data_IF_476853421269
#
_entry.id   IF_476853421269
#
_cell.length_a   1.000
_cell.length_b   1.000
_cell.length_c   1.000
_cell.angle_alpha   90.00
_cell.angle_beta   90.00
_cell.angle_gamma   90.00
#
_symmetry.space_group_name_H-M   'P 1'
#
loop_
_entity.id
_entity.type
_entity.pdbx_description
1 polymer ?
#
# COMPACT_ATOMS: atom_id res chain seq x y z
N UNK A 1 15.54 6.59 8.28
CA UNK A 1 15.50 4.75 7.45
C UNK A 1 15.90 3.29 8.35
N UNK A 2 15.00 2.96 8.75
CA UNK A 2 15.37 1.52 9.30
C UNK A 2 16.37 0.93 8.67
N UNK A 3 16.85 -0.37 9.31
CA UNK A 3 17.54 -1.28 8.73
C UNK A 3 17.13 -1.80 7.46
N UNK A 4 15.65 -2.09 7.41
CA UNK A 4 14.81 -3.12 5.84
C UNK A 4 14.53 -2.13 5.14
N UNK A 5 14.50 -0.38 5.14
CA UNK A 5 14.22 0.26 4.14
C UNK A 5 15.64 0.20 3.20
N UNK A 6 16.56 0.32 4.02
CA UNK A 6 18.22 0.35 3.94
C UNK A 6 18.34 -0.89 2.23
N UNK A 7 18.59 -1.66 3.52
CA UNK A 7 18.10 -3.13 2.65
C UNK A 7 17.40 -3.07 1.67
N UNK A 8 16.50 -2.87 1.09
CA UNK A 8 15.42 -2.43 0.26
C UNK A 8 16.83 -2.05 -0.71
N UNK A 9 16.31 -0.47 -0.87
CA UNK A 9 17.50 0.09 -1.91
C UNK A 9 18.70 -0.38 -1.98
N UNK A 10 19.06 -0.52 -1.04
CA UNK A 10 20.74 -1.27 -1.84
C UNK A 10 20.28 -2.65 -2.54
N UNK A 11 19.44 -3.40 -2.61
CA UNK A 11 18.89 -4.63 -3.60
C UNK A 11 18.61 -3.56 -4.97
N UNK A 12 17.79 -2.29 -4.96
CA UNK A 12 17.31 -1.94 -5.93
C UNK A 12 19.03 -1.41 -6.72
N UNK A 13 19.58 -0.79 -5.99
CA UNK A 13 20.64 -0.53 -6.82
C UNK A 13 21.37 -1.53 -7.27
N UNK A 14 21.54 -2.67 -6.57
CA UNK A 14 22.14 -3.64 -6.98
C UNK A 14 22.17 -4.64 -8.31
N UNK A 15 20.87 -3.81 -8.98
CA UNK A 15 19.90 -4.49 -9.73
C UNK A 15 20.50 -3.60 -11.04
N UNK A 16 20.77 -2.47 -10.71
CA UNK A 16 21.26 -1.43 -11.47
C UNK A 16 22.44 -1.48 -11.54
N UNK A 17 23.42 -2.24 -10.62
CA UNK A 17 24.63 -2.18 -11.38
C UNK A 17 25.23 -3.78 -11.89
N UNK A 18 23.68 -4.09 -12.48
CA UNK A 18 23.88 -5.57 -13.11
C UNK A 18 24.15 -7.07 -12.05
N UNK A 19 23.96 -6.91 -11.03
CA UNK A 19 23.83 -7.75 -9.79
C UNK A 19 22.68 -8.46 -9.92
N UNK A 20 21.64 -9.26 -10.41
CA UNK A 20 20.35 -9.45 -10.20
C UNK A 20 19.84 -10.28 -8.93
N UNK A 21 18.88 -9.66 -8.56
CA UNK A 21 17.99 -9.70 -6.98
C UNK A 21 16.97 -10.46 -7.13
N UNK A 22 16.51 -11.15 -5.59
CA UNK A 22 15.27 -11.38 -5.48
C UNK A 22 14.41 -10.50 -5.21
N UNK A 23 12.64 -10.62 -5.51
CA UNK A 23 11.44 -10.12 -5.08
C UNK A 23 12.16 -9.88 -3.37
N UNK A 24 12.17 -8.46 -2.97
CA UNK A 24 12.19 -7.79 -1.75
C UNK A 24 10.90 -8.24 -0.88
N UNK A 25 9.69 -7.99 -1.78
CA UNK A 25 8.51 -7.95 -1.06
C UNK A 25 7.43 -8.24 -2.07
N UNK A 26 6.60 -8.77 -1.17
CA UNK A 26 5.21 -9.43 -1.90
C UNK A 26 4.28 -9.14 -1.01
N UNK A 27 3.34 -8.71 -2.26
CA UNK A 27 1.37 -8.50 -1.46
C UNK A 27 0.95 -9.73 -2.02
N UNK A 28 0.00 -9.78 -1.05
CA UNK A 28 -1.15 -11.12 -1.76
C UNK A 28 -2.07 -10.83 -1.60
N UNK A 29 -2.98 -10.82 -2.32
CA UNK A 29 -4.21 -10.98 -3.01
C UNK A 29 -5.33 -12.89 -2.50
N UNK A 30 -5.47 -13.06 -1.20
CA UNK A 30 -6.05 -14.01 -0.67
C UNK A 30 -7.01 -14.80 -1.30
N UNK A 31 -8.49 -14.00 -1.59
CA UNK A 31 -9.36 -14.09 -2.02
C UNK A 31 -10.28 -12.43 -2.47
N UNK A 32 -11.26 -12.53 -2.96
CA UNK A 32 -11.88 -11.42 -3.31
C UNK A 32 -13.33 -11.30 -2.23
N UNK A 33 -13.44 -12.27 -1.40
CA UNK A 33 -15.01 -12.41 -0.69
C UNK A 33 -14.76 -11.36 0.19
N UNK A 34 -15.77 -10.28 0.52
CA UNK A 34 -16.03 -9.07 1.47
C UNK A 34 -17.26 -9.32 2.52
N UNK A 35 -17.27 -8.85 3.67
CA UNK A 35 -18.57 -8.48 4.11
C UNK A 35 -18.88 -7.53 4.07
N UNK A 36 -18.08 -6.07 3.69
CA UNK A 36 -18.09 -5.05 3.57
C UNK A 36 -18.97 -4.42 2.00
N UNK A 37 -19.30 -3.40 1.62
CA UNK A 37 -20.11 -2.50 0.70
C UNK A 37 -19.28 -1.38 0.54
N UNK A 38 -18.23 -0.93 0.60
CA UNK A 38 -17.79 0.02 0.46
C UNK A 38 -18.12 1.08 -0.86
N UNK A 39 -18.03 2.26 -0.60
CA UNK A 39 -18.69 2.85 -2.40
C UNK A 39 -17.52 3.13 -2.96
N UNK A 40 -16.03 3.21 -2.44
CA UNK A 40 -15.03 3.65 -3.10
C UNK A 40 -14.39 2.83 -3.55
N UNK A 41 -14.72 1.12 -3.40
CA UNK A 41 -13.78 -0.19 -3.56
C UNK A 41 -13.84 -0.31 -4.99
N UNK A 42 -12.43 -0.73 -5.35
CA UNK A 42 -12.15 -1.29 -6.74
C UNK A 42 -12.71 -2.61 -7.06
N UNK A 43 -13.68 -3.45 -6.28
CA UNK A 43 -14.53 -4.60 -6.37
C UNK A 43 -15.75 -4.11 -7.74
N UNK A 44 -16.58 -2.91 -6.79
CA UNK A 44 -17.45 -2.38 -7.74
C UNK A 44 -17.27 -1.41 -9.02
N UNK A 45 -16.15 -1.95 -9.31
CA UNK A 45 -16.17 -2.12 -10.89
C UNK A 45 -16.19 -2.97 -11.80
N UNK A 46 -16.62 -4.40 -11.20
CA UNK A 46 -17.09 -5.80 -11.41
C UNK A 46 -18.28 -5.36 -12.27
N UNK A 47 -18.72 -5.63 -13.05
CA UNK A 47 -20.12 -6.04 -13.48
C UNK A 47 -20.72 -7.15 -12.76
N UNK A 48 -20.18 -7.86 -12.03
CA UNK A 48 -20.23 -9.15 -11.41
C UNK A 48 -20.15 -8.81 -9.72
N UNK A 49 -20.58 -7.44 -9.31
CA UNK A 49 -20.31 -6.99 -8.21
C UNK A 49 -20.82 -7.91 -6.81
N UNK A 50 -22.33 -7.90 -7.34
CA UNK A 50 -22.91 -8.62 -6.60
C UNK A 50 -22.58 -10.27 -5.92
N UNK A 51 -22.33 -10.59 -7.29
CA UNK A 51 -21.87 -12.08 -7.24
C UNK A 51 -20.46 -12.47 -7.10
N UNK A 52 -19.35 -11.24 -6.69
CA UNK A 52 -17.90 -11.62 -6.34
C UNK A 52 -17.21 -12.91 -5.48
N UNK A 53 -18.66 -12.76 -3.92
CA UNK A 53 -18.32 -13.44 -3.02
C UNK A 53 -18.58 -15.17 -3.75
N UNK A 54 -19.41 -15.25 -4.56
CA UNK A 54 -19.29 -16.73 -5.47
C UNK A 54 -18.08 -17.04 -6.27
N UNK A 55 -17.85 -16.29 -7.17
CA UNK A 55 -17.21 -16.40 -8.28
C UNK A 55 -15.65 -16.44 -7.60
N UNK A 56 -15.62 -15.72 -6.34
CA UNK A 56 -14.06 -15.72 -5.97
C UNK A 56 -13.86 -17.54 -5.42
N UNK A 57 -14.68 -18.17 -5.13
CA UNK A 57 -14.59 -19.73 -4.50
C UNK A 57 -13.63 -20.06 -5.74
N UNK A 58 -14.30 -20.04 -7.03
CA UNK A 58 -13.79 -20.82 -7.63
C UNK A 58 -12.19 -20.29 -7.97
N UNK A 59 -11.47 -19.06 -8.32
CA UNK A 59 -10.90 -18.39 -8.20
C UNK A 59 -9.11 -18.82 -7.64
N UNK A 60 -9.82 -18.78 -6.05
CA UNK A 60 -9.00 -19.05 -4.92
C UNK A 60 -8.44 -20.19 -5.48
N UNK A 61 -6.76 -19.79 -4.85
CA UNK A 61 -5.62 -20.62 -4.42
C UNK A 61 -5.49 -21.66 -2.87
N UNK A 62 -5.87 -22.46 -2.82
CA UNK A 62 -5.42 -23.49 -1.74
C UNK A 62 -4.69 -23.30 -1.08
N UNK A 63 -4.29 -23.60 0.29
CA UNK A 63 -3.47 -23.28 1.20
C UNK A 63 -2.26 -23.29 1.28
N UNK A 64 -2.58 -25.07 0.95
CA UNK A 64 -0.88 -25.64 0.32
C UNK A 64 -0.50 -25.02 -0.36
N UNK A 65 -0.76 -24.51 -1.42
CA UNK A 65 -0.39 -23.58 -2.37
C UNK A 65 0.31 -22.12 -2.18
N UNK A 66 -0.34 -21.59 -1.17
CA UNK A 66 -0.28 -20.26 -0.35
C UNK A 66 1.24 -20.58 0.59
N UNK A 67 0.96 -21.51 0.95
CA UNK A 67 1.97 -21.78 2.51
C UNK A 67 3.30 -22.74 1.38
N UNK A 68 3.43 -23.37 0.16
CA UNK A 68 4.39 -23.56 -0.79
C UNK A 68 4.95 -22.41 -1.36
N UNK A 69 4.60 -21.30 -1.97
CA UNK A 69 5.09 -20.07 -1.91
C UNK A 69 5.67 -19.65 -1.18
N UNK A 70 5.15 -19.05 0.08
CA UNK A 70 6.10 -18.65 1.38
C UNK A 70 7.42 -19.09 1.76
N UNK A 71 7.24 -20.48 1.31
CA UNK A 71 8.44 -21.76 2.08
C UNK A 71 9.20 -21.36 0.91
N UNK A 72 9.44 -21.21 -0.58
CA UNK A 72 10.15 -20.67 -1.63
C UNK A 72 10.72 -19.54 -1.17
N UNK A 73 9.69 -18.62 -1.00
CA UNK A 73 9.97 -17.02 -0.82
C UNK A 73 11.27 -16.66 0.32
N UNK A 74 10.94 -17.75 1.37
CA UNK A 74 12.00 -17.61 2.10
C UNK A 74 13.62 -18.49 2.19
N UNK A 75 13.25 -19.02 1.01
CA UNK A 75 14.85 -19.63 0.61
C UNK A 75 15.41 -18.33 -0.61
N UNK A 76 14.70 -17.71 -1.22
CA UNK A 76 14.86 -16.55 -1.93
C UNK A 76 15.10 -15.20 -1.13
N UNK A 77 15.10 -15.61 0.60
CA UNK A 77 15.38 -14.07 0.68
C UNK A 77 14.60 -12.81 0.85
N UNK A 78 13.14 -13.25 0.76
CA UNK A 78 12.03 -12.12 0.70
C UNK A 78 12.16 -11.76 2.02
N UNK A 79 11.78 -10.58 1.98
CA UNK A 79 11.82 -10.02 3.40
C UNK A 79 10.52 -9.16 3.98
N UNK A 80 9.30 -9.29 3.22
CA UNK A 80 8.41 -8.59 3.75
C UNK A 80 6.86 -9.21 2.61
N UNK A 81 5.95 -9.62 3.48
CA UNK A 81 4.82 -9.63 3.40
C UNK A 81 3.27 -8.64 3.52
N UNK A 82 2.66 -8.30 2.15
CA UNK A 82 1.80 -7.73 2.78
C UNK A 82 0.07 -8.18 2.38
N UNK A 83 -0.77 -8.61 3.22
CA UNK A 83 -1.87 -9.70 3.30
C UNK A 83 -3.02 -8.60 2.75
N UNK A 84 -3.11 -8.32 1.86
CA UNK A 84 -4.07 -6.80 1.46
C UNK A 84 -4.52 -7.07 0.01
N UNK A 85 -5.62 -6.75 -0.63
CA UNK A 85 -6.94 -6.47 -1.68
C UNK A 85 -7.19 -7.39 -2.24
N UNK A 86 -8.30 -7.15 -3.06
CA UNK A 86 -9.72 -8.06 -3.46
C UNK A 86 -10.38 -8.10 -2.47
N UNK A 87 -10.58 -8.88 -1.08
CA UNK A 87 -11.45 -8.96 -0.06
C UNK A 87 -11.10 -8.46 1.10
N UNK A 88 -11.74 -8.97 2.34
CA UNK A 88 -11.66 -8.39 3.61
C UNK A 88 -10.33 -9.94 3.72
N UNK A 89 -9.44 -9.89 4.31
CA UNK A 89 -8.47 -11.32 4.77
C UNK A 89 -8.49 -11.87 5.90
N UNK A 90 -9.53 -11.49 6.64
CA UNK A 90 -10.04 -11.84 8.04
C UNK A 90 -11.87 -12.28 7.26
N UNK A 91 -12.14 -12.48 6.39
CA UNK A 91 -13.20 -13.02 5.88
C UNK A 91 -13.01 -14.76 5.93
N UNK A 92 -11.96 -15.22 5.64
CA UNK A 92 -11.34 -16.45 5.54
C UNK A 92 -10.18 -16.99 6.73
N UNK A 93 -10.55 -16.92 8.06
CA UNK A 93 -9.58 -16.56 8.94
C UNK A 93 -8.84 -18.12 8.76
N UNK A 94 -8.94 -19.10 8.59
CA UNK A 94 -8.86 -20.34 8.18
C UNK A 94 -7.59 -20.55 7.51
N UNK A 95 -8.04 -19.94 6.23
CA UNK A 95 -6.41 -19.56 5.19
C UNK A 95 -5.56 -18.32 5.96
N UNK A 96 -5.89 -17.21 5.86
CA UNK A 96 -5.61 -16.47 6.81
C UNK A 96 -4.53 -16.42 8.09
N UNK A 97 -4.78 -16.98 8.72
CA UNK A 97 -4.30 -16.95 9.68
C UNK A 97 -2.74 -18.26 9.92
N UNK A 98 -2.95 -19.41 9.37
CA UNK A 98 -1.68 -20.23 8.84
C UNK A 98 -0.93 -19.53 7.68
N UNK A 99 -1.57 -18.51 6.92
CA UNK A 99 -0.67 -18.15 6.12
C UNK A 99 0.26 -17.08 7.50
N UNK A 100 -0.33 -16.46 8.07
CA UNK A 100 0.43 -14.84 8.72
C UNK A 100 1.52 -16.48 9.68
N UNK A 101 1.06 -16.89 10.10
CA UNK A 101 1.92 -18.17 10.82
C UNK A 101 3.00 -18.22 10.40
N UNK A 102 2.97 -18.77 9.12
CA UNK A 102 4.39 -19.47 7.76
C UNK A 102 5.31 -18.28 7.94
N UNK A 103 4.80 -16.85 7.55
CA UNK A 103 5.49 -15.77 7.49
C UNK A 103 6.11 -15.63 8.39
N UNK A 104 5.86 -15.72 9.59
CA UNK A 104 6.37 -15.34 10.90
C UNK A 104 7.84 -16.60 10.91
N UNK A 105 7.21 -17.58 10.87
CA UNK A 105 8.14 -18.59 11.35
C UNK A 105 9.27 -18.43 10.47
N UNK A 106 9.35 -18.42 9.56
CA UNK A 106 10.78 -17.26 8.77
C UNK A 106 11.34 -16.04 9.06
N UNK A 107 10.62 -16.00 9.98
CA UNK A 107 10.99 -14.19 10.46
C UNK A 107 10.82 -13.35 9.56
N UNK A 108 10.16 -13.58 8.52
CA UNK A 108 9.55 -12.17 7.09
C UNK A 108 9.03 -11.15 8.23
N UNK A 109 9.00 -9.45 7.70
CA UNK A 109 7.90 -8.72 7.93
C UNK A 109 6.42 -8.97 7.65
N UNK A 110 5.37 -9.22 8.50
CA UNK A 110 4.38 -9.56 8.12
C UNK A 110 3.36 -8.25 8.23
N UNK A 111 2.62 -8.01 7.14
CA UNK A 111 1.48 -6.67 7.23
C UNK A 111 0.38 -6.99 7.00
N UNK A 112 -0.96 -6.57 7.16
CA UNK A 112 -2.48 -6.83 7.02
C UNK A 112 -3.08 -5.47 6.69
N UNK A 113 -3.87 -5.35 5.94
CA UNK A 113 -4.56 -4.44 5.58
C UNK A 113 -5.88 -5.48 5.79
N UNK A 114 -7.06 -4.70 6.99
CA UNK A 114 -8.40 -5.27 6.90
C UNK A 114 -9.17 -4.01 7.26
N UNK A 115 -10.36 -4.33 7.07
CA UNK A 115 -11.81 -3.81 7.43
C UNK A 115 -12.03 -3.73 8.95
N UNK A 116 -11.27 -4.61 9.84
CA UNK A 116 -10.99 -4.63 11.24
C UNK A 116 -12.96 -5.45 12.06
N UNK A 117 -13.60 -5.52 11.03
CA UNK A 117 -14.84 -6.09 11.63
C UNK A 117 -15.33 -7.78 11.96
N UNK A 118 -13.89 -8.37 11.37
CA UNK A 118 -14.61 -9.95 11.43
C UNK A 118 -12.96 -10.57 12.60
N UNK A 119 -12.52 -9.73 13.17
CA UNK A 119 -11.27 -10.43 14.57
C UNK A 119 -12.51 -10.56 15.43
N UNK A 120 -11.95 -12.16 15.90
CA UNK A 120 -12.27 -12.39 17.53
C UNK A 120 -11.15 -12.61 18.15
N UNK A 121 -11.69 -12.98 19.39
CA UNK A 121 -10.64 -12.61 20.73
C UNK A 121 -9.41 -13.73 20.06
N UNK A 122 -9.57 -14.71 19.59
CA UNK A 122 -8.95 -16.22 19.81
C UNK A 122 -8.36 -15.62 18.43
N UNK A 123 -8.07 -15.40 17.38
CA UNK A 123 -7.59 -14.72 16.37
C UNK A 123 -6.59 -13.51 16.82
N UNK A 124 -6.93 -12.49 17.77
CA UNK A 124 -6.40 -11.54 18.21
C UNK A 124 -4.81 -12.13 19.05
N UNK A 125 -5.68 -12.47 19.65
CA UNK A 125 -4.58 -13.28 20.90
C UNK A 125 -3.62 -14.22 19.99
N UNK A 126 -4.00 -14.98 19.04
CA UNK A 126 -2.87 -15.63 18.04
C UNK A 126 -1.82 -14.86 17.36
N UNK A 127 -2.96 -13.62 16.82
CA UNK A 127 -1.62 -12.51 16.11
C UNK A 127 -0.89 -12.26 17.21
N UNK A 128 -1.22 -11.56 18.46
CA UNK A 128 -0.38 -10.85 19.02
C UNK A 128 0.84 -12.20 20.16
N UNK A 129 0.29 -13.17 19.77
CA UNK A 129 1.58 -14.51 20.45
C UNK A 129 2.73 -14.56 18.99
N UNK A 130 2.19 -15.04 17.63
CA UNK A 130 2.75 -14.95 16.75
C UNK A 130 4.22 -14.05 16.61
N UNK A 131 4.07 -12.55 17.17
CA UNK A 131 4.55 -11.09 16.55
C UNK A 131 4.59 -10.92 15.53
N UNK A 132 3.14 -10.84 14.76
CA UNK A 132 2.42 -9.95 14.20
C UNK A 132 3.01 -8.62 13.86
N UNK A 133 3.91 -8.11 12.77
CA UNK A 133 4.40 -7.09 12.99
C UNK A 133 3.15 -5.68 13.12
N UNK A 134 2.48 -5.51 11.62
CA UNK A 134 1.47 -4.42 11.22
C UNK A 134 0.32 -4.62 11.00
N UNK A 135 -0.56 -3.87 11.79
CA UNK A 135 -2.37 -4.14 11.05
C UNK A 135 -2.52 -2.64 10.90
N UNK A 136 -2.51 -2.71 9.46
CA UNK A 136 -3.51 -1.35 9.16
C UNK A 136 -4.91 -1.43 8.98
N UNK A 137 -5.47 -1.02 9.99
CA UNK A 137 -7.46 -1.28 9.99
C UNK A 137 -7.69 0.16 8.87
N UNK A 138 -8.40 -0.40 7.84
CA UNK A 138 -9.31 1.11 7.34
C UNK A 138 -10.02 1.53 7.69
N UNK A 139 -9.85 2.70 8.51
CA UNK A 139 -10.89 3.43 9.31
C UNK A 139 -11.21 5.05 8.11
N UNK A 140 -12.22 5.28 7.59
CA UNK A 140 -12.48 6.47 6.71
C UNK A 140 -13.01 7.82 7.54
N UNK A 141 -13.29 7.76 8.74
CA UNK A 141 -14.27 8.71 9.64
C UNK A 141 -14.07 8.30 10.91
N UNK A 142 -13.56 9.34 11.84
CA UNK A 142 -13.50 9.40 13.43
C UNK A 142 -14.84 9.18 14.32
N UNK A 143 -16.21 8.76 13.48
CA UNK A 143 -17.70 8.85 13.93
C UNK A 143 -18.14 7.87 12.69
N UNK A 144 -19.12 7.05 13.15
CA UNK A 144 -20.27 6.44 12.80
C UNK A 144 -20.57 6.50 11.45
N UNK A 145 -21.42 7.52 11.63
CA UNK A 145 -22.35 8.28 10.53
C UNK A 145 -21.42 8.21 9.36
N UNK A 146 -20.61 8.75 9.03
CA UNK A 146 -19.36 9.16 8.22
C UNK A 146 -18.58 7.73 7.28
N UNK A 147 -18.58 6.77 8.70
CA UNK A 147 -17.41 5.22 8.42
C UNK A 147 -18.53 4.92 7.97
N UNK A 148 -19.70 4.25 8.51
CA UNK A 148 -20.66 3.24 8.09
C UNK A 148 -21.13 3.99 6.77
N UNK A 149 -21.41 5.33 6.24
CA UNK A 149 -21.92 5.61 5.19
C UNK A 149 -20.84 5.07 4.06
N UNK A 150 -19.56 5.57 4.29
CA UNK A 150 -18.22 5.22 3.11
C UNK A 150 -18.12 3.81 3.32
N UNK A 151 -18.58 2.96 4.17
CA UNK A 151 -18.26 1.51 4.40
C UNK A 151 -19.32 0.60 3.47
N UNK A 152 -20.11 1.57 3.36
CA UNK A 152 -21.68 0.69 3.10
C UNK A 152 -22.27 -0.39 3.51
N UNK A 153 -22.03 -0.51 5.25
CA UNK A 153 -22.74 -1.30 6.10
C UNK A 153 -22.71 -0.34 7.56
N UNK A 154 -24.04 -0.65 8.03
CA UNK A 154 -24.26 -0.07 9.42
C UNK A 154 -23.29 -0.60 10.66
N UNK A 155 -22.70 -0.12 11.54
CA UNK A 155 -22.44 -0.58 12.40
C UNK A 155 -20.52 -1.04 12.45
N UNK A 156 -20.20 -0.96 11.39
CA UNK A 156 -18.69 -1.21 10.99
C UNK A 156 -17.84 -0.09 12.34
N UNK A 157 -18.30 0.62 11.96
CA UNK A 157 -17.09 1.94 12.86
C UNK A 157 -17.32 1.03 14.27
N UNK A 158 -18.25 0.79 14.73
CA UNK A 158 -18.08 0.07 16.39
C UNK A 158 -17.57 -0.98 16.21
N UNK A 159 -17.39 -1.74 15.49
CA UNK A 159 -16.81 -3.01 15.39
C UNK A 159 -15.42 -3.11 15.37
N UNK A 160 -14.80 -2.17 14.73
CA UNK A 160 -13.60 -2.06 14.30
C UNK A 160 -12.50 -1.43 15.71
N UNK A 161 -13.58 0.16 15.97
CA UNK A 161 -13.46 0.45 17.00
C UNK A 161 -13.08 -0.92 18.71
N UNK A 162 -14.04 -1.77 18.96
CA UNK A 162 -13.71 -2.73 19.73
C UNK A 162 -12.57 -3.66 19.44
N UNK A 163 -12.22 -4.04 18.17
CA UNK A 163 -11.44 -4.48 17.83
C UNK A 163 -10.03 -3.95 17.92
N UNK A 164 -9.58 -3.02 17.92
CA UNK A 164 -8.11 -2.17 18.13
C UNK A 164 -8.27 -2.05 20.11
N UNK A 165 -9.26 -1.81 20.45
CA UNK A 165 -9.18 -2.26 21.87
C UNK A 165 -8.92 -3.18 22.72
N UNK A 166 -9.40 -4.58 21.58
CA UNK A 166 -8.87 -5.76 21.68
C UNK A 166 -7.58 -5.93 22.13
N UNK A 167 -6.97 -5.63 20.87
CA UNK A 167 -5.46 -5.66 19.88
C UNK A 167 -4.62 -4.84 21.89
N UNK A 168 -5.28 -3.73 22.04
CA UNK A 168 -4.50 -2.53 22.89
C UNK A 168 -4.31 -3.66 24.62
N UNK A 169 -5.49 -4.71 24.41
CA UNK A 169 -5.61 -5.08 25.86
C UNK A 169 -4.88 -6.04 25.91
N UNK A 170 -4.72 -6.86 24.47
CA UNK A 170 -3.83 -8.13 24.89
C UNK A 170 -2.42 -8.17 24.55
N UNK A 171 -2.24 -7.07 23.55
CA UNK A 171 -0.73 -6.24 24.18
C UNK A 171 -0.29 -6.07 25.78
N UNK A 172 -0.93 -5.45 25.97
CA UNK A 172 -1.10 -4.89 27.73
C UNK A 172 -0.66 -6.38 28.30
N UNK A 173 -1.94 -7.10 27.92
CA UNK A 173 -1.84 -8.46 28.46
C UNK A 173 -0.27 -9.49 28.73
N UNK A 174 0.09 -9.55 27.09
CA UNK A 174 1.32 -10.13 26.64
C UNK A 174 2.50 -9.93 26.78
N UNK A 175 2.58 -8.19 27.66
CA UNK A 175 3.65 -7.36 27.45
C UNK A 175 4.45 -7.19 26.18
N UNK A 176 3.60 -7.50 24.72
CA UNK A 176 4.29 -7.21 23.55
C UNK A 176 3.49 -5.86 23.01
N UNK A 177 4.94 -5.44 21.94
CA UNK A 177 4.86 -4.08 21.25
C UNK A 177 4.12 -4.57 19.75
N UNK A 178 4.14 -5.70 19.78
CA UNK A 178 3.26 -5.88 18.61
C UNK A 178 2.24 -7.23 18.29
N UNK A 179 1.39 -6.71 17.02
CA UNK A 179 1.35 -5.78 16.34
C UNK A 179 1.39 -4.41 16.07
N UNK A 180 1.94 -3.53 15.74
CA UNK A 180 1.86 -2.00 15.54
C UNK A 180 0.67 -1.52 14.97
N UNK A 181 -0.34 -1.15 15.92
CA UNK A 181 -1.85 -0.62 14.89
C UNK A 181 -1.68 0.65 14.03
N UNK A 182 -2.18 0.93 12.77
CA UNK A 182 -1.54 1.20 12.00
C UNK A 182 -3.20 2.11 11.15
N UNK A 183 -3.79 3.20 11.07
CA UNK A 183 -4.97 3.88 10.10
C UNK A 183 -4.97 3.98 8.83
N UNK A 184 -5.49 3.26 7.88
CA UNK A 184 -5.34 4.06 6.16
C UNK A 184 -6.77 4.47 6.20
N UNK A 185 -6.67 5.94 6.03
CA UNK A 185 -7.91 6.51 5.33
C UNK A 185 -7.53 6.92 3.88
N UNK A 186 -8.96 6.36 3.39
CA UNK A 186 -9.33 7.00 1.88
C UNK A 186 -9.98 8.07 1.86
N UNK A 187 -9.11 9.11 1.55
CA UNK A 187 -9.68 10.81 1.40
C UNK A 187 -10.45 11.16 0.28
N UNK A 188 -11.52 11.55 0.46
CA UNK A 188 -12.94 11.79 -0.17
C UNK A 188 -13.56 13.02 -0.06
N UNK A 189 -14.40 13.92 -0.93
CA UNK A 189 -15.02 14.73 -0.63
C UNK A 189 -16.12 14.74 0.89
N UNK A 190 -16.09 13.65 1.40
CA UNK A 190 -17.15 13.34 2.95
C UNK A 190 -16.33 13.23 4.11
N UNK A 191 -14.90 13.12 3.93
CA UNK A 191 -14.48 12.90 5.30
C UNK A 191 -13.06 14.23 5.11
N UNK A 192 -13.07 14.89 4.00
CA UNK A 192 -11.55 15.39 4.56
C UNK A 192 -11.91 16.63 5.43
N UNK A 193 -12.57 17.20 5.95
CA UNK A 193 -12.73 17.98 7.10
C UNK A 193 -12.18 17.15 8.06
N UNK A 194 -12.56 16.23 8.26
CA UNK A 194 -12.44 15.18 9.27
C UNK A 194 -11.39 15.01 9.96
N UNK A 195 -10.01 15.43 8.92
CA UNK A 195 -8.82 14.84 9.16
C UNK A 195 -8.09 15.12 10.50
N UNK A 196 -7.95 16.41 11.30
CA UNK A 196 -8.14 17.08 12.73
C UNK A 196 -8.62 15.74 13.38
N UNK A 197 -9.82 15.78 13.81
CA UNK A 197 -10.52 13.91 14.32
C UNK A 197 -9.98 13.33 14.38
N UNK A 198 -9.49 12.39 13.10
CA UNK A 198 -8.98 11.25 12.57
C UNK A 198 -7.71 11.09 13.69
N UNK A 199 -6.71 12.61 13.41
CA UNK A 199 -5.82 12.64 14.54
C UNK A 199 -5.74 12.33 15.53
N UNK A 200 -7.25 13.28 16.32
CA UNK A 200 -7.14 12.60 17.78
C UNK A 200 -7.49 11.40 17.63
N UNK A 201 -8.27 10.76 17.08
CA UNK A 201 -8.83 9.50 17.19
C UNK A 201 -7.53 8.24 16.95
N UNK A 202 -6.40 8.43 16.44
CA UNK A 202 -5.41 7.68 16.29
C UNK A 202 -4.68 7.71 17.51
N UNK A 203 -4.40 9.07 17.94
CA UNK A 203 -4.06 9.20 19.41
C UNK A 203 -4.99 8.25 20.76
N UNK A 204 -6.39 8.44 20.45
CA UNK A 204 -7.01 7.60 21.53
C UNK A 204 -6.88 6.14 21.80
N UNK A 205 -6.70 5.73 19.92
CA UNK A 205 -6.42 3.87 20.59
C UNK A 205 -5.16 3.84 20.03
N UNK A 206 -3.84 4.48 20.42
CA UNK A 206 -2.78 4.90 20.26
C UNK A 206 -2.42 4.01 18.98
N UNK A 207 -2.64 4.51 17.89
CA UNK A 207 -2.25 4.48 16.86
C UNK A 207 -0.74 4.87 16.48
N UNK A 208 0.17 3.97 16.08
CA UNK A 208 1.47 4.37 15.89
C UNK A 208 1.31 5.00 14.06
N UNK A 209 0.63 4.85 12.94
CA UNK A 209 0.97 5.64 12.04
C UNK A 209 -0.76 6.10 11.42
N UNK A 210 -1.23 7.57 11.00
CA UNK A 210 -2.36 7.35 10.12
C UNK A 210 -1.49 7.79 8.64
N UNK A 211 -2.11 6.63 7.99
CA UNK A 211 -1.89 6.88 6.67
C UNK A 211 -3.15 7.45 5.75
N UNK A 212 -2.94 8.65 4.98
CA UNK A 212 -4.30 8.75 4.06
C UNK A 212 -3.66 9.00 2.74
N UNK A 213 -4.95 8.09 1.93
CA UNK A 213 -4.90 8.14 0.49
C UNK A 213 -5.67 8.92 -0.20
N UNK A 214 -5.23 9.46 -0.91
CA UNK A 214 -6.21 10.29 -2.32
C UNK A 214 -7.16 8.83 -2.77
N UNK A 215 -8.43 9.62 -3.08
CA UNK A 215 -9.57 8.80 -3.60
C UNK A 215 -9.15 8.41 -4.93
N UNK A 216 -9.02 6.88 -5.52
CA UNK A 216 -9.15 5.99 -6.66
C UNK A 216 -10.42 6.14 -7.04
N UNK A 217 -10.70 6.57 -8.23
CA UNK A 217 -11.62 6.31 -9.06
C UNK A 217 -12.11 4.83 -10.00
N UNK A 218 -13.13 4.25 -9.41
CA UNK A 218 -13.08 2.70 -9.92
C UNK A 218 -14.45 2.55 -10.52
N UNK A 219 -15.78 3.24 -9.73
CA UNK A 219 -17.22 3.37 -10.67
C UNK A 219 -17.78 4.75 -10.10
N UNK A 220 -18.82 4.82 -10.56
CA UNK A 220 -19.68 6.01 -10.47
C UNK A 220 -19.96 6.34 -9.19
N UNK A 221 -20.23 5.05 -8.16
CA UNK A 221 -20.36 5.96 -6.89
C UNK A 221 -19.23 6.46 -6.35
N UNK A 222 -17.84 5.97 -6.61
CA UNK A 222 -16.27 6.51 -6.73
C UNK A 222 -16.46 8.45 -6.71
N UNK A 223 -17.18 7.96 -8.19
CA UNK A 223 -16.38 9.71 -9.09
C UNK A 223 -17.71 10.41 -7.96
N UNK A 224 -18.91 9.94 -7.14
CA UNK A 224 -19.44 10.88 -6.17
C UNK A 224 -18.07 10.91 -5.07
N UNK A 225 -17.62 11.09 -4.63
CA UNK A 225 -16.48 11.00 -3.64
C UNK A 225 -15.43 11.33 -3.84
N UNK A 226 -15.57 11.92 -5.39
CA UNK A 226 -14.39 12.89 -5.65
C UNK A 226 -14.03 14.22 -5.30
N UNK A 227 -13.30 14.22 -4.82
CA UNK A 227 -12.75 15.40 -3.91
C UNK A 227 -12.76 16.79 -5.68
N UNK A 228 -13.53 17.93 -5.46
CA UNK A 228 -13.87 19.07 -6.48
C UNK A 228 -12.71 20.18 -6.39
N UNK A 229 -12.45 21.03 -7.30
CA UNK A 229 -11.42 21.78 -7.30
C UNK A 229 -11.74 23.22 -5.72
N UNK A 230 -13.12 23.49 -5.60
CA UNK A 230 -13.28 24.19 -4.54
C UNK A 230 -13.24 23.25 -2.87
N UNK A 231 -13.18 21.83 -3.25
CA UNK A 231 -13.16 21.16 -1.44
C UNK A 231 -11.54 20.92 -1.33
N UNK A 232 -10.29 20.91 -2.67
CA UNK A 232 -9.11 21.32 -2.31
C UNK A 232 -8.84 22.58 -1.77
N UNK A 233 -9.59 23.38 -2.01
CA UNK A 233 -8.89 24.90 -1.22
C UNK A 233 -9.83 25.02 -0.02
N UNK A 234 -10.75 24.34 0.51
CA UNK A 234 -11.04 24.55 1.23
C UNK A 234 -10.54 23.08 2.41
N UNK A 235 -9.58 22.48 2.34
CA UNK A 235 -9.25 21.28 2.51
C UNK A 235 -7.72 21.39 3.42
N UNK A 236 -7.24 22.69 2.60
CA UNK A 236 -6.18 23.55 3.22
C UNK A 236 -5.88 23.88 4.75
N UNK A 237 -7.09 24.25 5.62
CA UNK A 237 -6.67 24.33 6.53
C UNK A 237 -6.73 23.66 7.61
N UNK A 238 -7.52 22.27 7.30
CA UNK A 238 -8.07 21.16 7.72
C UNK A 238 -6.41 20.33 7.68
N UNK A 239 -6.06 20.50 6.98
CA UNK A 239 -4.65 19.60 6.79
C UNK A 239 -3.62 20.19 7.29
N UNK A 240 -3.43 21.59 7.62
CA UNK A 240 -2.86 22.44 8.69
C UNK A 240 -2.75 21.95 10.17
N UNK A 241 -4.27 22.26 10.12
CA UNK A 241 -4.55 21.54 11.67
C UNK A 241 -4.43 20.21 11.88
N UNK A 242 -4.23 19.42 11.27
CA UNK A 242 -4.07 18.03 11.04
C UNK A 242 -2.67 17.71 11.50
N UNK A 243 -1.72 18.38 10.59
CA UNK A 243 -0.26 17.93 10.84
C UNK A 243 0.33 18.52 12.23
N UNK A 244 -0.40 19.71 12.80
CA UNK A 244 -0.01 20.73 14.26
C UNK A 244 -0.04 19.48 15.20
N UNK A 245 -1.53 19.26 14.77
CA UNK A 245 -1.92 17.83 16.06
C UNK A 245 -1.21 16.22 15.82
N UNK A 246 -0.78 16.08 14.28
CA UNK A 246 0.04 14.76 14.71
C UNK A 246 1.25 15.14 15.07
N UNK A 247 1.74 16.52 14.98
CA UNK A 247 2.79 16.84 15.89
C UNK A 247 3.22 16.75 17.20
N UNK A 248 2.30 17.55 17.74
CA UNK A 248 1.99 17.89 19.02
C UNK A 248 1.87 16.19 19.96
N UNK A 249 1.05 15.07 19.18
CA UNK A 249 0.62 14.00 19.86
C UNK A 249 1.64 12.95 19.19
N UNK A 250 2.61 13.23 18.75
CA UNK A 250 3.75 12.62 18.12
C UNK A 250 2.67 10.89 16.85
N UNK A 251 1.86 11.64 16.35
CA UNK A 251 1.18 10.73 15.44
C UNK A 251 2.67 10.47 14.16
N UNK A 252 3.10 9.31 13.31
CA UNK A 252 3.80 9.21 12.16
C UNK A 252 2.37 9.51 10.97
N UNK A 253 2.54 9.64 10.02
CA UNK A 253 1.85 9.92 9.26
C UNK A 253 2.43 10.83 7.65
N UNK A 254 1.72 10.80 6.99
CA UNK A 254 1.68 11.49 5.49
C UNK A 254 1.46 12.39 5.01
N UNK A 255 0.96 13.12 5.69
CA UNK A 255 0.69 14.34 5.51
C UNK A 255 1.41 15.44 4.25
N UNK A 256 2.74 15.64 4.49
CA UNK A 256 3.47 15.85 3.90
C UNK A 256 3.52 15.53 1.73
N UNK A 257 3.33 14.80 1.94
CA UNK A 257 2.74 13.76 0.60
C UNK A 257 1.54 14.09 -0.03
N UNK A 258 0.11 14.36 1.27
CA UNK A 258 -0.99 14.82 0.60
C UNK A 258 -0.81 16.32 -0.13
N UNK A 259 -0.59 16.95 0.03
CA UNK A 259 -0.26 18.76 -0.59
C UNK A 259 0.23 18.48 -1.92
N UNK A 260 1.26 17.48 -2.18
CA UNK A 260 1.54 17.43 -4.10
C UNK A 260 0.92 16.22 -4.56
N UNK A 261 0.24 15.20 -3.64
CA UNK A 261 -1.04 14.25 -4.45
C UNK A 261 -2.23 15.09 -4.57
N UNK A 262 -2.60 15.58 -4.11
CA UNK A 262 -3.81 16.85 -4.23
C UNK A 262 -3.68 17.64 -5.14
N UNK A 263 -2.34 18.25 -5.23
CA UNK A 263 -2.48 19.23 -6.76
C UNK A 263 -3.45 19.11 -7.87
N UNK A 264 -3.91 20.30 -7.87
CA UNK A 264 -5.08 20.42 -9.07
C UNK A 264 -4.88 19.13 -10.04
N UNK A 265 -3.39 20.01 -10.75
CA UNK A 265 -3.23 18.90 -12.03
C UNK A 265 -2.73 17.39 -11.75
N UNK A 266 -2.64 17.12 -10.53
CA UNK A 266 -3.03 15.73 -10.49
C UNK A 266 -4.11 15.23 -10.64
N UNK A 267 -5.36 15.59 -9.86
CA UNK A 267 -6.63 15.33 -9.51
C UNK A 267 -6.96 15.41 -11.40
N UNK A 268 -7.08 15.95 -11.45
CA UNK A 268 -7.65 16.53 -13.06
C UNK A 268 -7.30 15.51 -14.32
N UNK A 269 -5.82 15.05 -13.87
CA UNK A 269 -5.16 14.07 -14.57
C UNK A 269 -5.24 12.54 -14.00
N UNK A 270 -5.95 12.28 -13.26
CA UNK A 270 -6.33 11.22 -12.02
C UNK A 270 -6.12 9.80 -13.36
N UNK A 271 -6.48 10.07 -14.64
CA UNK A 271 -6.76 9.48 -15.60
C UNK A 271 -5.58 9.34 -16.37
N UNK A 272 -4.35 9.60 -15.97
CA UNK A 272 -3.21 10.56 -17.06
C UNK A 272 -1.98 10.24 -16.16
N UNK A 273 -2.17 9.53 -14.84
CA UNK A 273 -0.97 9.24 -14.32
C UNK A 273 0.42 9.31 -14.62
N UNK A 274 0.27 8.03 -15.73
CA UNK A 274 1.86 7.78 -16.36
C UNK A 274 1.95 9.51 -17.15
N UNK A 275 1.42 10.41 -17.26
CA UNK A 275 2.20 11.28 -17.72
C UNK A 275 2.61 12.42 -16.35
N UNK A 276 2.00 11.78 -15.53
CA UNK A 276 2.53 12.41 -14.31
C UNK A 276 3.93 11.78 -13.86
N UNK A 277 3.68 10.36 -13.58
CA UNK A 277 5.39 9.61 -13.53
C UNK A 277 6.14 9.94 -14.37
N UNK A 278 6.25 10.13 -15.71
CA UNK A 278 7.03 10.78 -16.57
C UNK A 278 7.51 11.63 -16.13
N UNK A 279 6.90 13.14 -16.11
CA UNK A 279 7.01 14.61 -15.92
C UNK A 279 8.42 14.25 -14.50
N UNK A 280 7.74 13.77 -13.56
CA UNK A 280 8.62 13.19 -12.33
C UNK A 280 9.96 13.05 -12.61
N UNK A 281 9.97 12.03 -13.12
CA UNK A 281 11.11 10.86 -14.24
C UNK A 281 12.11 12.21 -14.36
N UNK A 282 11.45 12.90 -15.52
CA UNK A 282 12.44 13.99 -16.06
C UNK A 282 12.98 15.11 -15.48
N UNK A 283 12.13 15.66 -14.64
CA UNK A 283 12.39 16.44 -13.04
C UNK A 283 13.89 15.83 -12.55
N UNK A 284 14.12 14.72 -12.44
CA UNK A 284 15.57 14.53 -12.13
C UNK A 284 16.41 14.44 -13.15
N UNK A 285 15.99 15.29 -14.46
CA UNK A 285 17.16 15.00 -15.16
C UNK A 285 17.82 16.73 -14.90
N UNK A 286 17.32 17.39 -14.36
CA UNK A 286 18.21 18.87 -13.74
C UNK A 286 19.19 18.77 -12.64
N UNK A 287 19.22 17.40 -11.78
CA UNK A 287 20.13 17.14 -11.15
C UNK A 287 21.48 17.17 -11.86
N UNK A 288 22.57 17.71 -10.67
CA UNK A 288 23.76 17.52 -11.54
C UNK A 288 24.42 16.40 -10.84
N UNK A 289 24.50 15.35 -11.10
CA UNK A 289 24.95 13.83 -10.47
C UNK A 289 25.94 13.27 -11.70
N UNK A 290 26.94 11.82 -11.32
CA UNK A 290 27.25 10.85 -11.97
C UNK A 290 25.98 10.74 -12.70
N UNK A 291 27.05 10.10 -13.97
CA UNK A 291 25.89 9.00 -15.31
C UNK A 291 25.03 8.05 -14.93
N UNK A 292 25.59 6.82 -13.77
CA UNK A 292 25.19 6.14 -13.34
C UNK A 292 23.58 6.43 -12.29
N UNK A 293 24.12 7.48 -11.73
CA UNK A 293 22.55 8.07 -10.90
C UNK A 293 21.80 8.83 -11.54
N UNK A 294 22.40 9.44 -12.79
CA UNK A 294 21.18 10.09 -13.36
C UNK A 294 20.76 8.88 -13.99
N UNK A 295 20.78 8.14 -14.46
CA UNK A 295 20.49 6.87 -15.61
C UNK A 295 19.22 6.09 -14.80
N UNK A 296 19.59 6.02 -13.35
CA UNK A 296 18.78 5.42 -12.26
C UNK A 296 17.70 6.37 -11.90
N UNK A 297 17.89 8.03 -11.56
CA UNK A 297 17.08 8.96 -10.84
C UNK A 297 16.09 8.77 -11.96
N UNK A 298 16.03 8.63 -13.38
CA UNK A 298 15.54 9.22 -14.92
C UNK A 298 14.27 7.95 -14.86
N UNK A 299 14.24 6.66 -14.03
CA UNK A 299 13.39 5.76 -14.58
C UNK A 299 12.49 5.69 -13.95
N UNK A 300 11.09 5.70 -14.31
CA UNK A 300 9.89 6.18 -14.17
C UNK A 300 9.19 5.04 -12.68
N UNK A 301 9.32 4.08 -12.81
CA UNK A 301 9.03 3.34 -11.54
C UNK A 301 10.15 2.22 -11.23
N UNK A 302 9.78 1.97 -9.83
CA UNK A 302 10.87 0.73 -9.12
C UNK A 302 10.58 -0.51 -8.77
N UNK A 303 9.11 -0.73 -8.66
CA UNK A 303 8.27 -1.67 -8.12
C UNK A 303 9.07 -3.00 -8.97
N UNK A 304 9.06 -2.94 -10.22
CA UNK A 304 9.38 -4.37 -10.64
C UNK A 304 10.85 -4.94 -10.41
N UNK A 305 11.72 -4.38 -9.44
CA UNK A 305 12.98 -4.67 -9.36
C UNK A 305 12.73 -5.12 -7.90
N UNK A 306 11.77 -5.10 -6.57
CA UNK A 306 11.64 -5.25 -5.25
C UNK A 306 10.58 -5.97 -5.20
N UNK A 307 9.46 -5.40 -5.85
CA UNK A 307 7.93 -6.19 -5.52
C UNK A 307 7.37 -6.79 -6.64
N UNK A 308 6.41 -7.59 -6.04
CA UNK A 308 5.69 -8.60 -6.55
C UNK A 308 4.69 -8.83 -6.16
N UNK A 309 3.43 -8.68 -6.78
CA UNK A 309 1.93 -8.99 -6.13
C UNK A 309 1.10 -10.92 -6.72
N UNK A 310 0.73 -11.06 -6.11
CA UNK A 310 -0.12 -12.51 -6.65
C UNK A 310 -1.50 -12.49 -5.69
N UNK A 311 -2.17 -12.39 -6.82
CA UNK A 311 -3.62 -12.05 -6.66
C UNK A 311 -4.18 -13.92 -6.52
N UNK A 312 -5.65 -13.81 -5.97
CA UNK A 312 -6.06 -15.04 -5.77
C UNK A 312 -6.03 -16.41 -6.73
N UNK A 313 -6.62 -15.78 -7.98
CA UNK A 313 -5.92 -16.48 -9.51
C UNK A 313 -4.80 -17.22 -9.83
N UNK A 314 -3.88 -17.19 -8.90
CA UNK A 314 -2.43 -17.12 -9.73
C UNK A 314 -1.67 -16.11 -10.35
N UNK A 315 -2.36 -15.30 -10.71
CA UNK A 315 -1.44 -14.28 -11.62
C UNK A 315 -0.90 -13.47 -10.50
N UNK A 316 0.45 -12.91 -11.34
CA UNK A 316 1.96 -11.93 -10.87
C UNK A 316 1.78 -11.18 -11.54
N UNK A 317 1.64 -9.85 -10.69
CA UNK A 317 2.27 -8.71 -11.69
C UNK A 317 3.12 -7.96 -10.42
N UNK A 318 3.72 -6.63 -10.89
CA UNK A 318 4.46 -5.86 -10.18
C UNK A 318 3.77 -4.76 -9.44
N UNK A 319 2.59 -4.61 -9.42
CA UNK A 319 1.81 -3.92 -8.66
C UNK A 319 0.17 -3.68 -8.55
N UNK A 320 -0.42 -3.42 -7.68
CA UNK A 320 -1.86 -3.44 -7.57
C UNK A 320 -2.98 -3.23 -8.88
N UNK A 321 -2.43 -2.10 -9.61
CA UNK A 321 -2.82 -2.09 -10.81
C UNK A 321 -3.04 -2.88 -11.69
N UNK A 322 -4.81 -2.91 -11.91
CA UNK A 322 -5.28 -3.92 -12.99
C UNK A 322 -4.33 -3.39 -14.19
N UNK A 323 -3.92 -5.22 -14.21
CA UNK A 323 -3.29 -5.54 -15.65
C UNK A 323 -3.75 -6.50 -16.32
N UNK A 324 -3.84 -6.55 -17.79
CA UNK A 324 -4.23 -7.59 -18.15
C UNK A 324 -3.12 -8.30 -18.55
N UNK A 325 -2.94 -9.51 -18.72
CA UNK A 325 -1.42 -10.26 -18.77
C UNK A 325 -0.85 -10.67 -17.39
N UNK A 326 0.29 -10.58 -17.54
CA UNK A 326 1.19 -11.22 -15.96
C UNK A 326 1.32 -12.86 -15.83
N UNK A 327 2.48 -13.51 -15.77
CA UNK A 327 2.25 -14.40 -15.27
C UNK A 327 1.98 -15.16 -14.41
N UNK A 328 1.50 -16.91 -14.11
CA UNK A 328 0.98 -17.33 -13.13
C UNK A 328 1.15 -18.39 -12.51
N UNK A 329 1.76 -18.44 -10.85
CA UNK A 329 2.39 -18.68 -10.13
C UNK A 329 1.38 -20.27 -9.63
N UNK A 330 0.34 -20.45 -9.83
CA UNK A 330 0.07 -21.74 -9.99
C UNK A 330 0.44 -22.69 -10.69
N UNK A 331 1.57 -22.52 -11.45
CA UNK A 331 2.09 -23.51 -12.65
C UNK A 331 3.78 -23.57 -11.99
N UNK A 332 4.06 -22.48 -11.96
CA UNK A 332 5.80 -21.73 -11.71
C UNK A 332 6.32 -21.21 -10.54
N UNK A 333 7.07 -21.27 -10.45
CA UNK A 333 8.09 -21.15 -8.95
C UNK A 333 8.24 -19.36 -8.78
N UNK A 334 8.30 -19.13 -7.88
CA UNK A 334 8.52 -17.27 -7.67
C UNK A 334 9.55 -17.01 -8.48
N UNK A 335 10.64 -17.88 -8.20
CA UNK A 335 12.05 -18.02 -9.56
C UNK A 335 11.66 -17.42 -11.11
N UNK A 336 11.00 -18.45 -11.38
CA UNK A 336 10.63 -18.54 -12.64
C UNK A 336 10.07 -17.10 -13.11
N UNK A 337 9.00 -16.88 -12.08
CA UNK A 337 8.12 -15.92 -12.28
C UNK A 337 8.49 -14.34 -12.37
N UNK A 338 9.32 -14.58 -11.59
CA UNK A 338 10.52 -13.01 -10.81
C UNK A 338 11.06 -12.77 -12.39
N UNK A 339 12.08 -13.73 -13.04
CA UNK A 339 12.56 -13.56 -14.43
C UNK A 339 12.30 -14.16 -15.29
N UNK A 340 10.62 -14.15 -15.58
CA UNK A 340 9.51 -14.27 -16.75
C UNK A 340 9.67 -13.12 -17.71
N UNK A 341 8.82 -13.45 -18.74
CA UNK A 341 8.57 -12.41 -20.00
C UNK A 341 8.06 -11.09 -19.37
N UNK A 342 7.22 -11.21 -18.04
CA UNK A 342 6.01 -9.60 -18.04
C UNK A 342 7.36 -9.12 -17.22
N UNK A 343 8.00 -9.62 -16.38
CA UNK A 343 9.01 -8.37 -15.44
C UNK A 343 9.92 -8.23 -16.44
N UNK A 344 10.70 -8.95 -17.58
CA UNK A 344 11.69 -8.53 -18.10
C UNK A 344 11.29 -7.49 -19.04
N UNK A 345 10.10 -7.85 -19.79
CA UNK A 345 9.76 -7.00 -20.52
C UNK A 345 9.39 -5.33 -19.87
N UNK A 346 8.79 -5.93 -18.41
CA UNK A 346 8.28 -4.27 -17.95
C UNK A 346 9.62 -4.01 -17.66
N UNK A 347 11.06 -4.42 -16.99
CA UNK A 347 11.87 -3.88 -16.51
C UNK A 347 12.71 -3.00 -17.91
N UNK A 348 12.52 -3.70 -19.27
CA UNK A 348 13.25 -3.54 -20.51
C UNK A 348 12.41 -1.89 -20.77
N UNK A 349 10.62 -2.23 -20.38
CA UNK A 349 10.21 -1.36 -20.56
C UNK A 349 10.38 0.54 -19.92
N UNK A 350 10.58 -0.01 -18.45
CA UNK A 350 10.68 1.64 -17.92
C UNK A 350 12.23 1.85 -17.94
N UNK A 351 13.20 0.94 -18.29
CA UNK A 351 14.81 1.31 -18.10
C UNK A 351 14.60 2.52 -19.85
N UNK A 352 13.91 1.55 -20.79
CA UNK A 352 13.38 2.52 -21.94
C UNK A 352 13.01 3.98 -21.75
N UNK A 353 12.35 4.22 -20.77
CA UNK A 353 11.16 5.62 -20.36
C UNK A 353 10.13 4.89 -21.16
N UNK A 354 9.73 4.07 -21.71
CA UNK A 354 8.49 3.49 -21.79
C UNK A 354 7.90 3.00 -21.14
N UNK A 355 6.61 3.96 -20.33
CA UNK A 355 5.77 3.78 -19.33
C UNK A 355 4.33 2.95 -20.42
N UNK A 356 3.93 1.84 -19.13
CA UNK A 356 2.89 1.10 -19.99
C UNK A 356 1.25 2.05 -20.10
N UNK A 357 0.49 1.74 -20.75
CA UNK A 357 -0.81 1.87 -20.76
C UNK A 357 -1.54 2.02 -19.25
N UNK A 358 -1.56 0.53 -18.87
CA UNK A 358 -2.04 0.31 -17.43
C UNK A 358 -1.76 1.22 -16.45
N UNK A 359 -0.63 1.98 -16.46
CA UNK A 359 0.22 2.73 -15.50
C UNK A 359 -0.70 4.17 -15.38
N UNK A 360 -1.57 4.22 -15.95
CA UNK A 360 -2.37 5.44 -16.67
C UNK A 360 -3.38 5.62 -14.94
N UNK A 361 -3.54 4.05 -14.22
CA UNK A 361 -3.67 4.13 -13.25
C UNK A 361 -3.37 4.02 -11.81
N UNK A 362 -1.56 4.29 -11.81
CA UNK A 362 -1.16 4.60 -10.91
C UNK A 362 -1.57 5.32 -9.79
N UNK A 363 -1.70 4.59 -8.42
CA UNK A 363 -1.70 5.64 -7.51
C UNK A 363 -0.89 6.44 -7.35
N UNK A 364 -1.65 7.49 -6.94
CA UNK A 364 -0.99 8.79 -6.30
C UNK A 364 0.13 8.94 -5.56
N UNK A 365 -0.39 7.93 -4.05
CA UNK A 365 0.65 7.79 -3.25
C UNK A 365 2.24 7.31 -3.81
N UNK A 366 2.18 6.09 -4.70
CA UNK A 366 3.35 6.14 -5.51
C UNK A 366 4.17 7.07 -6.25
N UNK A 367 3.45 8.24 -6.27
CA UNK A 367 4.75 9.03 -6.73
C UNK A 367 5.60 9.88 -5.53
N UNK A 368 4.89 9.62 -3.96
CA UNK A 368 5.41 10.35 -3.28
C UNK A 368 6.46 9.32 -2.72
N UNK A 369 6.24 7.99 -2.78
CA UNK A 369 6.74 6.51 -2.90
C UNK A 369 8.40 6.99 -3.09
N UNK A 370 7.87 7.21 -4.95
CA UNK A 370 9.24 6.80 -5.78
C UNK A 370 9.98 8.13 -5.50
N UNK A 371 9.69 9.41 -5.06
CA UNK A 371 10.52 10.44 -4.80
C UNK A 371 10.86 10.50 -3.75
N UNK A 372 10.68 9.69 -2.32
CA UNK A 372 11.37 9.67 -1.25
C UNK A 372 12.69 8.36 -1.34
N UNK A 373 12.18 7.37 -2.46
CA UNK A 373 13.21 6.24 -2.74
C UNK A 373 14.43 6.87 -3.33
N UNK A 374 14.16 8.00 -4.34
CA UNK A 374 14.98 8.81 -4.92
C UNK A 374 15.87 9.23 -4.20
N UNK A 375 15.54 10.34 -3.38
CA UNK A 375 16.02 11.25 -2.53
C UNK A 375 16.86 10.71 -1.50
N UNK A 376 16.38 9.44 -0.99
CA UNK A 376 17.45 8.39 -0.05
C UNK A 376 18.23 7.89 -0.85
N UNK A 377 18.10 7.35 -2.12
CA UNK A 377 19.44 6.83 -3.05
C UNK A 377 20.47 8.34 -3.17
N UNK A 378 20.02 9.38 -3.64
CA UNK A 378 21.14 10.51 -3.43
C UNK A 378 21.36 10.49 -2.34
N UNK A 379 21.22 10.98 -1.24
CA UNK A 379 21.97 11.06 0.02
C UNK A 379 22.98 9.90 0.49
N UNK A 380 22.41 8.34 0.30
CA UNK A 380 23.39 7.54 0.39
C UNK A 380 24.95 7.83 -0.89
N UNK A 381 24.31 7.92 -1.92
CA UNK A 381 25.55 8.23 -2.80
C UNK A 381 25.91 9.34 -2.98
N UNK A 382 25.59 10.25 -3.09
CA UNK A 382 25.96 11.48 -3.69
C UNK A 382 25.18 12.52 -2.60
N UNK A 383 25.72 12.67 -1.07
CA UNK A 383 24.93 13.25 -0.51
C UNK A 383 25.14 15.18 -0.72
N UNK A 384 25.92 15.55 -1.50
CA UNK A 384 26.00 16.95 -1.87
C UNK A 384 24.76 17.28 -2.86
N UNK A 385 24.28 16.08 -3.49
CA UNK A 385 23.28 16.81 -4.40
C UNK A 385 21.99 16.98 -3.96
N UNK A 386 21.86 16.41 -2.57
CA UNK A 386 20.70 15.89 -2.11
C UNK A 386 19.55 17.12 -1.60
N UNK A 387 20.06 18.25 -1.29
CA UNK A 387 19.58 19.59 -1.29
C UNK A 387 18.77 20.03 -2.70
N UNK A 388 19.77 20.29 -3.38
CA UNK A 388 19.42 20.34 -4.89
C UNK A 388 18.13 19.40 -5.31
N UNK A 389 17.98 17.88 -5.20
CA UNK A 389 16.89 17.27 -5.66
C UNK A 389 15.70 17.28 -4.47
N UNK A 390 15.92 17.88 -2.54
CA UNK A 390 14.79 18.55 -2.23
C UNK A 390 14.34 19.67 -2.87
N UNK A 391 14.45 20.59 -3.18
CA UNK A 391 14.02 21.76 -4.24
C UNK A 391 13.64 21.58 -5.37
N UNK A 392 14.30 20.56 -6.46
CA UNK A 392 13.31 20.46 -7.61
C UNK A 392 11.74 19.57 -7.29
N UNK A 393 12.11 18.80 -5.75
CA UNK A 393 10.36 18.39 -5.25
C UNK A 393 9.72 19.57 -4.54
N UNK A 394 10.48 20.45 -4.08
CA UNK A 394 9.40 21.83 -3.26
C UNK A 394 9.40 21.20 -1.51
N UNK A 395 10.33 20.54 -1.06
CA UNK A 395 10.17 19.32 -0.17
C UNK A 395 11.55 20.40 1.25
N UNK A 396 11.77 21.57 0.78
CA UNK A 396 12.45 22.54 1.49
C UNK A 396 11.54 23.31 2.15
#
# INVERSE_FOLDING_TARGET
MDEHEIENYRRILEWFKGRKQQPFKIDIELHRRCNLRCLSCSRRASPDYEKLNEISKQLEMPLEKWLSIIDEASELDVREWHVAGGGEPMFLPEVTLPIMKRIKSYSMLGIITTNGTLWTKKIIEETVRIGWDRIHFSIDAPNSEVHDYLRGVPGTFKRVMKTIEKFNELKKKFHSDKPMLNINMVLSRKNYMLLPEMVKLAKKLKVTFLFVDPLIVYSQLGEQLKMRKEDLKRFQPFLKKAQELAKKFEIENNFSGLQSNLDEELIEKSSRMNEVVKKDAERMKKIKVNKFLKDFLTVPCYKPWFHMTIKCDGRVTSCDVPIEGGDNIRKKSIKEVWNGEYFNWLRKSLLSRKIPDFCAQCNASHTTQRRKLRLEIIKMIEPKAFEEACKIYGIV
#
